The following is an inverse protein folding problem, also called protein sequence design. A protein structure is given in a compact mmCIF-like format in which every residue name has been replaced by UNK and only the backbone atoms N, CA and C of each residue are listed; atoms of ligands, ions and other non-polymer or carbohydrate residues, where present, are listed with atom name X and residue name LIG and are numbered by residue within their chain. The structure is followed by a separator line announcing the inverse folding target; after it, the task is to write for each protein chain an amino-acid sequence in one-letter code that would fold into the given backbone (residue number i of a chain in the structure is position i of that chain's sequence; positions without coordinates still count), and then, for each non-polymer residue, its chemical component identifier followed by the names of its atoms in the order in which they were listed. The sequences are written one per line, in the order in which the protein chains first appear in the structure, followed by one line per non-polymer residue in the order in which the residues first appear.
data_IF_369072307551
#
_entry.id   IF_369072307551
#
_cell.length_a   1.000
_cell.length_b   1.000
_cell.length_c   1.000
_cell.angle_alpha   90.00
_cell.angle_beta   90.00
_cell.angle_gamma   90.00
#
_symmetry.space_group_name_H-M   'P 1'
#
loop_
_entity.id
_entity.type
_entity.pdbx_description
1 polymer ?
#
# COMPACT_ATOMS: atom_id res chain seq x y z
N UNK A 1 1.35 15.19 12.50
CA UNK A 1 1.92 14.91 10.75
C UNK A 1 2.15 14.00 9.99
N UNK A 2 1.42 12.35 10.43
CA UNK A 2 1.54 11.36 9.34
C UNK A 2 -0.30 11.46 8.57
N UNK A 3 -1.09 12.02 9.47
CA UNK A 3 -2.75 12.44 8.89
C UNK A 3 -2.66 13.53 8.14
N UNK A 4 -2.02 14.71 8.44
CA UNK A 4 -1.85 16.02 7.72
C UNK A 4 -1.20 15.60 6.25
N UNK A 5 0.17 15.18 6.22
CA UNK A 5 1.05 14.55 5.28
C UNK A 5 0.37 14.58 3.93
N UNK A 6 -0.98 13.45 3.56
CA UNK A 6 -1.77 13.79 3.00
C UNK A 6 -2.94 14.83 2.51
N UNK A 7 -3.23 15.73 3.71
CA UNK A 7 -3.90 16.44 3.15
C UNK A 7 -3.49 17.78 2.65
N UNK A 8 -2.38 18.19 3.58
CA UNK A 8 -1.50 19.60 2.82
C UNK A 8 -0.78 19.17 1.86
N UNK A 9 -1.00 19.76 0.59
CA UNK A 9 -0.24 19.58 -0.62
C UNK A 9 0.95 20.01 -0.15
N UNK A 10 1.63 21.06 0.37
CA UNK A 10 3.15 21.32 0.47
C UNK A 10 3.62 20.11 1.31
N UNK A 11 2.70 19.62 2.28
CA UNK A 11 3.85 18.21 3.19
C UNK A 11 3.97 17.26 2.47
N UNK A 12 3.24 16.69 1.22
CA UNK A 12 2.74 15.93 0.41
C UNK A 12 4.07 16.15 -0.13
N UNK A 13 4.09 17.24 -1.46
CA UNK A 13 5.68 17.31 -1.50
C UNK A 13 6.66 17.09 -0.76
N UNK A 14 6.38 17.69 -0.16
CA UNK A 14 8.02 17.74 1.05
C UNK A 14 8.46 15.81 1.17
N UNK A 15 7.20 15.21 1.86
CA UNK A 15 7.41 13.68 1.66
C UNK A 15 7.64 13.05 0.42
N UNK A 16 7.88 13.76 -0.39
CA UNK A 16 8.42 13.05 -2.00
C UNK A 16 9.89 13.42 -2.77
N UNK A 17 10.18 14.53 -1.19
CA UNK A 17 11.53 14.87 -1.86
C UNK A 17 12.53 14.00 -1.24
N UNK A 18 12.04 12.77 -0.66
CA UNK A 18 13.25 11.63 -0.47
C UNK A 18 13.75 11.50 1.19
N UNK A 19 14.79 11.54 1.71
CA UNK A 19 15.75 11.75 3.24
C UNK A 19 15.53 13.33 3.55
N UNK A 20 15.66 14.00 2.37
CA UNK A 20 15.91 15.74 2.77
C UNK A 20 14.23 16.47 3.33
N UNK A 21 13.35 15.35 2.81
CA UNK A 21 12.11 16.42 2.92
C UNK A 21 11.35 15.29 4.21
N UNK A 22 11.17 13.82 4.51
CA UNK A 22 11.24 13.57 5.72
C UNK A 22 11.94 13.67 6.70
N UNK A 23 13.13 14.11 7.03
CA UNK A 23 13.68 14.79 8.16
C UNK A 23 13.11 16.53 8.37
N UNK A 24 12.97 17.16 7.14
CA UNK A 24 12.06 18.48 7.45
C UNK A 24 10.86 18.12 8.57
N UNK A 25 9.67 16.86 7.65
CA UNK A 25 8.42 16.36 8.56
C UNK A 25 8.85 15.61 9.84
N UNK A 26 10.17 15.17 10.19
CA UNK A 26 10.19 14.26 11.58
C UNK A 26 10.60 15.65 12.52
N UNK A 27 11.22 17.22 11.89
CA UNK A 27 11.23 18.07 13.01
C UNK A 27 10.31 18.72 13.11
N UNK A 28 9.43 19.18 12.16
CA UNK A 28 7.75 19.30 12.61
C UNK A 28 6.98 18.59 13.74
N UNK A 29 7.12 17.50 13.48
CA UNK A 29 6.72 16.34 14.57
C UNK A 29 7.07 16.56 15.92
N UNK A 30 8.72 16.49 16.46
CA UNK A 30 9.01 17.21 17.32
C UNK A 30 9.18 18.60 17.52
N UNK A 31 8.72 19.57 17.18
CA UNK A 31 8.15 20.52 17.66
C UNK A 31 6.16 20.34 18.06
N UNK A 32 5.97 20.18 17.35
CA UNK A 32 4.89 19.70 17.63
C UNK A 32 4.54 19.07 18.57
N UNK A 33 4.98 18.12 18.98
CA UNK A 33 5.13 16.79 19.80
C UNK A 33 5.68 17.67 21.63
N UNK A 34 6.81 18.70 21.66
CA UNK A 34 6.73 19.15 22.27
C UNK A 34 5.97 20.21 22.61
N UNK A 35 5.16 21.17 22.12
CA UNK A 35 4.12 22.28 22.32
C UNK A 35 2.69 21.18 22.94
N UNK A 36 2.49 20.21 22.48
CA UNK A 36 1.42 19.32 22.72
C UNK A 36 2.21 18.12 24.65
N UNK A 37 3.72 18.53 24.43
CA UNK A 37 3.49 17.93 25.92
C UNK A 37 3.56 19.08 26.87
N UNK A 38 4.11 20.22 26.76
CA UNK A 38 3.90 21.06 27.68
C UNK A 38 2.23 21.93 27.92
N UNK A 39 1.28 21.50 26.86
CA UNK A 39 -0.27 21.78 27.16
C UNK A 39 -0.62 20.33 28.04
N UNK A 40 -0.52 19.50 27.39
CA UNK A 40 -0.47 18.34 28.28
C UNK A 40 0.07 17.99 29.53
N UNK A 41 1.08 18.61 29.95
CA UNK A 41 1.81 18.67 31.71
C UNK A 41 1.14 19.57 32.26
N UNK A 42 0.25 21.04 31.41
CA UNK A 42 -0.33 21.95 33.06
C UNK A 42 -1.39 20.92 32.91
N UNK A 43 -2.73 20.41 32.16
CA UNK A 43 -3.44 19.59 32.86
C UNK A 43 -3.16 18.36 33.45
N UNK A 44 -2.36 17.67 33.54
CA UNK A 44 -1.94 16.51 34.31
C UNK A 44 -1.40 17.16 35.62
N UNK A 45 -0.93 18.42 35.48
CA UNK A 45 -0.05 19.19 37.04
C UNK A 45 -1.31 19.56 37.89
N UNK A 46 -2.27 20.55 36.96
CA UNK A 46 -3.26 21.07 37.32
C UNK A 46 -4.22 19.78 37.90
N UNK A 47 -4.62 18.57 37.20
CA UNK A 47 -5.54 17.46 37.97
C UNK A 47 -4.99 16.64 38.83
N UNK A 48 -3.93 16.79 39.05
CA UNK A 48 -2.84 16.32 40.32
C UNK A 48 -2.90 16.90 41.81
N UNK A 49 -2.87 18.34 41.68
CA UNK A 49 -3.50 18.72 42.60
C UNK A 49 -5.00 18.72 43.13
N UNK A 50 -5.44 18.64 42.58
CA UNK A 50 -7.16 18.33 42.82
C UNK A 50 -7.46 17.25 42.87
N UNK A 51 -6.37 16.05 43.23
CA UNK A 51 -6.30 14.86 43.23
C UNK A 51 -6.28 14.28 45.30
N UNK A 52 -7.15 13.96 45.62
CA UNK A 52 -7.11 13.59 47.03
C UNK A 52 -7.05 12.20 47.25
N UNK A 53 -6.15 11.93 48.00
CA UNK A 53 -5.96 10.58 48.59
C UNK A 53 -7.14 9.90 49.46
N UNK A 54 -7.74 8.49 49.43
CA UNK A 54 -8.95 7.96 49.86
C UNK A 54 -9.05 8.18 51.28
N UNK A 55 -7.74 8.97 52.20
CA UNK A 55 -8.19 9.68 53.34
C UNK A 55 -8.02 10.78 53.33
N UNK A 56 -8.84 11.45 52.20
CA UNK A 56 -8.74 12.66 51.94
C UNK A 56 -7.62 13.97 52.04
N UNK A 57 -6.59 13.64 51.91
CA UNK A 57 -5.42 14.20 52.18
C UNK A 57 -5.33 14.51 50.51
N UNK A 58 -4.31 15.96 50.13
CA UNK A 58 -4.32 15.94 48.84
C UNK A 58 -2.70 15.53 48.79
N UNK A 59 -2.75 15.03 47.36
CA UNK A 59 -1.44 14.17 46.98
C UNK A 59 -0.58 15.32 47.31
N UNK A 60 -0.61 16.44 46.82
CA UNK A 60 0.79 17.83 47.24
C UNK A 60 0.51 18.44 48.51
N UNK A 61 1.95 18.44 49.12
CA UNK A 61 2.05 18.91 49.92
C UNK A 61 1.54 20.25 50.24
N UNK A 62 0.70 20.71 51.17
CA UNK A 62 -0.12 22.31 51.08
C UNK A 62 1.57 23.28 51.50
N UNK A 63 2.25 22.81 52.01
CA UNK A 63 3.52 23.73 52.15
C UNK A 63 4.16 24.50 51.06
N UNK A 64 3.75 23.66 49.42
CA UNK A 64 4.63 24.07 48.56
C UNK A 64 3.38 25.34 47.70
N UNK A 65 3.74 26.34 47.47
CA UNK A 65 3.11 27.06 46.91
C UNK A 65 2.57 26.28 45.37
N UNK A 66 1.19 26.65 45.50
CA UNK A 66 0.78 26.29 43.98
C UNK A 66 1.44 26.86 43.06
N UNK A 67 1.57 27.47 42.26
CA UNK A 67 2.54 28.00 41.39
C UNK A 67 3.68 27.58 40.98
N UNK A 68 4.89 26.82 42.03
CA UNK A 68 5.60 26.87 41.61
C UNK A 68 5.85 25.30 41.51
N UNK A 69 4.78 24.40 42.52
CA UNK A 69 4.39 23.00 42.12
C UNK A 69 4.22 22.90 40.48
N UNK A 70 3.44 23.74 40.16
CA UNK A 70 2.89 23.69 38.58
C UNK A 70 3.66 24.17 37.48
N UNK A 71 4.98 24.88 38.00
CA UNK A 71 5.99 25.03 37.01
C UNK A 71 6.95 23.92 36.73
N UNK A 72 7.19 23.40 38.18
CA UNK A 72 8.21 22.30 38.35
C UNK A 72 7.72 20.97 37.33
N UNK A 73 6.81 20.58 37.54
CA UNK A 73 6.10 20.14 37.27
C UNK A 73 5.72 19.79 36.18
N UNK A 74 5.67 20.60 35.07
CA UNK A 74 5.35 21.35 33.52
C UNK A 74 7.02 21.16 33.03
N UNK A 75 7.95 21.36 33.44
CA UNK A 75 9.14 21.50 33.19
C UNK A 75 9.62 20.25 33.24
N UNK A 76 9.22 19.32 34.34
CA UNK A 76 9.75 18.20 34.45
C UNK A 76 9.17 17.30 33.39
N UNK A 77 8.08 17.19 33.04
CA UNK A 77 6.91 16.59 32.08
C UNK A 77 7.28 16.78 30.99
N UNK A 78 7.74 17.98 30.25
CA UNK A 78 7.77 18.07 29.10
C UNK A 78 9.65 17.74 29.03
N UNK A 79 10.81 17.44 29.53
CA UNK A 79 11.65 17.49 29.87
C UNK A 79 11.76 16.39 29.34
N UNK A 80 11.40 15.43 30.67
CA UNK A 80 11.08 13.60 30.34
C UNK A 80 10.89 12.87 29.07
N UNK A 81 9.71 14.26 28.87
CA UNK A 81 8.75 13.91 27.16
C UNK A 81 9.90 13.66 26.25
N UNK A 82 10.71 15.19 26.31
CA UNK A 82 11.98 15.19 25.08
C UNK A 82 12.75 14.53 25.00
N UNK A 83 12.99 13.96 26.27
CA UNK A 83 14.21 13.09 26.72
C UNK A 83 14.04 11.62 26.09
N UNK A 84 12.35 11.20 26.20
CA UNK A 84 12.17 9.99 25.70
C UNK A 84 11.87 9.86 24.24
N UNK A 85 11.40 11.08 23.92
CA UNK A 85 11.52 11.57 22.41
C UNK A 85 12.73 11.19 21.94
N UNK A 86 13.90 11.77 22.14
CA UNK A 86 15.11 11.67 21.40
C UNK A 86 15.32 10.60 21.86
N UNK A 87 15.67 9.63 22.57
CA UNK A 87 15.54 8.35 23.03
C UNK A 87 15.08 7.58 21.40
N UNK A 88 13.92 7.92 21.22
CA UNK A 88 13.17 7.22 20.27
C UNK A 88 13.99 7.32 18.70
N UNK A 89 13.71 8.51 18.44
CA UNK A 89 14.66 8.50 17.73
C UNK A 89 16.11 8.28 17.24
N UNK A 90 17.05 8.23 18.35
CA UNK A 90 18.25 7.13 18.47
C UNK A 90 17.71 5.70 18.17
N UNK A 91 16.77 5.36 18.65
CA UNK A 91 16.73 3.77 18.79
C UNK A 91 15.84 3.57 17.05
N UNK A 92 15.41 4.43 16.24
CA UNK A 92 14.98 4.54 14.94
C UNK A 92 16.30 4.90 14.06
N UNK A 93 17.44 5.21 14.53
CA UNK A 93 18.74 5.96 13.72
C UNK A 93 19.16 4.49 13.44
N UNK A 94 19.94 4.16 14.63
CA UNK A 94 19.92 2.78 15.04
C UNK A 94 19.31 1.55 14.27
N UNK A 95 18.18 1.55 13.48
CA UNK A 95 17.91 0.69 12.89
C UNK A 95 16.80 -0.52 13.43
N UNK A 96 16.85 -0.62 14.41
CA UNK A 96 15.90 -1.43 14.90
C UNK A 96 14.06 -1.17 15.17
N UNK A 97 13.52 -1.09 13.77
CA UNK A 97 12.51 -0.32 14.07
C UNK A 97 11.96 0.94 13.78
N UNK A 98 10.75 1.10 14.28
CA UNK A 98 10.32 2.27 14.60
C UNK A 98 10.31 2.63 16.45
N UNK A 99 11.53 3.42 16.97
CA UNK A 99 11.81 3.67 18.07
C UNK A 99 10.73 4.09 18.97
N UNK A 100 10.00 5.04 18.66
CA UNK A 100 8.31 5.53 19.71
C UNK A 100 7.93 4.55 19.86
N UNK A 101 7.57 3.73 18.87
CA UNK A 101 6.45 2.23 18.93
C UNK A 101 7.19 1.18 20.07
N UNK A 102 8.80 1.14 20.06
CA UNK A 102 9.37 0.09 21.09
C UNK A 102 9.46 0.74 22.14
N UNK A 103 9.57 1.89 22.64
CA UNK A 103 8.95 2.56 23.98
C UNK A 103 7.93 2.33 24.30
N UNK A 104 6.88 2.74 23.76
CA UNK A 104 5.39 2.19 23.89
C UNK A 104 5.29 0.54 24.66
N UNK A 105 5.82 -0.07 23.50
CA UNK A 105 5.70 -1.57 23.67
C UNK A 105 6.66 -1.71 24.99
N UNK A 106 7.95 -0.73 25.05
CA UNK A 106 8.58 -1.53 26.35
C UNK A 106 8.03 -1.35 27.78
N UNK A 107 6.87 0.16 27.55
CA UNK A 107 6.09 0.33 29.06
C UNK A 107 4.99 -0.46 29.06
N UNK A 108 4.52 -0.75 28.06
CA UNK A 108 3.66 -2.50 28.35
C UNK A 108 3.76 -3.08 28.87
N UNK A 109 5.05 -3.72 28.02
CA UNK A 109 5.60 -4.79 28.90
C UNK A 109 6.53 -5.27 30.31
N UNK A 110 6.83 -3.81 30.79
CA UNK A 110 7.54 -3.62 31.71
C UNK A 110 6.23 -3.67 33.23
N UNK A 111 4.68 -3.35 32.86
CA UNK A 111 3.98 -3.72 33.43
C UNK A 111 3.32 -5.27 33.59
N UNK A 112 3.44 -6.14 32.59
CA UNK A 112 2.93 -7.72 32.91
C UNK A 112 3.37 -7.87 33.71
N UNK A 113 4.64 -8.12 34.22
CA UNK A 113 5.49 -9.02 35.69
C UNK A 113 4.61 -8.54 37.18
N UNK A 114 4.30 -7.07 36.92
CA UNK A 114 3.58 -6.85 37.77
C UNK A 114 2.17 -6.93 37.87
N UNK A 115 1.33 -7.11 37.00
CA UNK A 115 -0.26 -7.86 36.88
C UNK A 115 -0.19 -9.12 37.32
N UNK A 116 1.01 -9.49 36.62
CA UNK A 116 0.88 -11.13 36.76
C UNK A 116 1.07 -11.61 38.68
N UNK A 117 2.08 -10.88 39.36
CA UNK A 117 2.53 -10.91 40.83
C UNK A 117 0.99 -10.38 41.51
N UNK A 118 0.58 -9.44 41.32
CA UNK A 118 -0.90 -8.45 41.42
C UNK A 118 -2.22 -9.72 41.80
N UNK A 119 -2.14 -10.36 40.33
CA UNK A 119 -3.30 -11.65 40.26
C UNK A 119 -2.73 -12.43 40.94
N UNK A 120 -1.31 -12.92 41.31
CA UNK A 120 -1.12 -14.24 42.44
C UNK A 120 -1.62 -13.54 43.14
N UNK A 121 -1.49 -12.42 43.96
CA UNK A 121 -1.83 -12.24 45.00
C UNK A 121 -2.89 -12.12 45.85
N UNK A 122 -3.78 -11.87 44.55
CA UNK A 122 -5.47 -11.47 44.62
C UNK A 122 -6.13 -13.74 44.84
N UNK A 123 -5.37 -14.34 44.29
CA UNK A 123 -5.67 -15.87 44.46
C UNK A 123 -5.28 -16.42 45.63
N UNK A 124 -3.64 -15.92 45.66
CA UNK A 124 -3.69 -16.64 47.53
C UNK A 124 -4.09 -15.67 48.42
N UNK A 125 -5.08 -14.29 48.41
CA UNK A 125 -5.55 -14.35 49.46
C UNK A 125 -7.53 -15.05 49.50
N UNK A 126 -7.34 -15.74 48.39
CA UNK A 126 -8.63 -16.15 48.05
C UNK A 126 -9.87 -15.34 47.78
N UNK A 127 -9.06 -14.45 46.89
CA UNK A 127 -10.18 -13.80 46.15
C UNK A 127 -10.45 -13.88 44.59
N UNK A 128 -9.71 -14.45 44.33
CA UNK A 128 -9.77 -15.17 42.90
C UNK A 128 -9.63 -16.58 43.05
N UNK A 129 -11.36 -17.43 42.22
CA UNK A 129 -11.19 -18.74 41.93
C UNK A 129 -10.33 -19.08 41.01
N UNK A 130 -9.52 -20.19 41.39
CA UNK A 130 -8.69 -21.29 40.30
C UNK A 130 -9.08 -21.53 38.99
N UNK A 131 -10.77 -21.50 39.18
CA UNK A 131 -11.25 -21.47 37.75
C UNK A 131 -11.43 -20.19 36.65
N UNK A 132 -11.37 -19.13 37.03
CA UNK A 132 -11.12 -17.77 36.90
C UNK A 132 -9.96 -17.33 36.43
N UNK A 133 -8.53 -17.44 37.31
CA UNK A 133 -7.43 -17.75 36.54
C UNK A 133 -7.52 -18.11 35.40
N UNK A 134 -7.63 -19.52 35.54
CA UNK A 134 -7.10 -20.35 33.80
C UNK A 134 -8.09 -19.70 32.65
N UNK A 135 -9.26 -18.95 33.20
CA UNK A 135 -9.99 -19.09 32.08
C UNK A 135 -9.32 -17.34 31.79
N UNK A 136 -9.23 -16.75 32.22
CA UNK A 136 -8.01 -15.51 32.36
C UNK A 136 -7.10 -15.38 31.72
N UNK A 137 -6.06 -16.67 32.00
CA UNK A 137 -4.94 -17.09 31.15
C UNK A 137 -5.03 -17.85 29.68
N UNK A 138 -6.11 -18.58 29.90
CA UNK A 138 -6.67 -18.96 28.64
C UNK A 138 -6.85 -18.01 27.53
N UNK A 139 -7.71 -17.00 27.82
CA UNK A 139 -8.40 -15.80 27.21
C UNK A 139 -7.18 -14.90 26.31
N UNK A 140 -5.64 -14.84 27.50
CA UNK A 140 -4.93 -14.33 27.24
C UNK A 140 -3.96 -14.92 26.03
N UNK A 141 -3.92 -16.39 26.20
CA UNK A 141 -3.20 -17.08 25.68
C UNK A 141 -4.15 -17.00 23.87
N UNK A 142 -5.01 -17.06 24.03
CA UNK A 142 -5.82 -17.13 23.00
C UNK A 142 -5.85 -16.10 22.25
N UNK A 143 -6.22 -15.19 22.62
CA UNK A 143 -5.53 -13.71 22.12
C UNK A 143 -4.58 -13.12 21.32
N UNK A 144 -3.39 -13.76 22.09
CA UNK A 144 -2.04 -13.58 21.16
C UNK A 144 -2.18 -14.26 20.04
N UNK A 145 -2.28 -15.53 20.54
CA UNK A 145 -2.51 -16.92 19.17
C UNK A 145 -3.32 -16.47 18.12
N UNK A 146 -4.15 -15.81 18.07
CA UNK A 146 -5.08 -15.26 17.14
C UNK A 146 -4.50 -14.03 16.56
N UNK A 147 -4.17 -12.71 17.38
CA UNK A 147 -3.72 -11.97 17.05
C UNK A 147 -2.27 -12.26 16.11
N UNK A 148 -1.38 -12.95 16.50
CA UNK A 148 -0.29 -13.72 15.76
C UNK A 148 -0.67 -14.60 14.25
N UNK A 149 -1.87 -14.80 14.45
CA UNK A 149 -2.36 -15.93 13.19
C UNK A 149 -2.72 -15.37 12.53
N UNK A 150 -3.74 -13.82 12.22
CA UNK A 150 -4.11 -12.43 11.25
C UNK A 150 -2.86 -11.75 11.01
N UNK A 151 -1.74 -11.57 12.07
CA UNK A 151 -0.60 -10.75 11.43
C UNK A 151 0.40 -11.66 10.64
N UNK A 152 0.12 -12.82 10.43
CA UNK A 152 1.46 -13.57 9.93
C UNK A 152 0.69 -14.12 8.53
N UNK A 153 -0.85 -13.63 8.34
CA UNK A 153 -1.84 -14.12 7.45
C UNK A 153 -1.42 -13.25 6.01
N UNK A 154 -1.16 -13.56 5.27
CA UNK A 154 -0.76 -12.35 3.40
C UNK A 154 -1.93 -13.24 2.39
N UNK A 155 -2.13 -12.62 1.93
CA UNK A 155 -2.86 -13.18 0.83
C UNK A 155 -1.76 -12.92 -0.77
N UNK A 156 -1.37 -14.54 -0.96
CA UNK A 156 -0.56 -14.37 -1.82
C UNK A 156 -1.22 -14.14 -2.79
N UNK A 157 -0.42 -13.12 -3.83
CA UNK A 157 -0.87 -12.65 -5.07
C UNK A 157 0.18 -13.42 -6.33
N UNK A 158 0.09 -14.06 -7.00
CA UNK A 158 0.92 -14.59 -7.94
C UNK A 158 1.57 -13.33 -9.14
N UNK A 159 2.76 -13.53 -9.59
CA UNK A 159 3.10 -12.96 -10.16
C UNK A 159 4.56 -13.88 -11.54
N UNK A 160 4.71 -13.14 -12.20
CA UNK A 160 5.91 -13.79 -12.63
C UNK A 160 6.68 -12.73 -13.11
N UNK A 161 8.73 -13.18 -12.42
CA UNK A 161 9.31 -12.41 -12.93
C UNK A 161 9.91 -12.64 -14.23
N UNK A 162 10.18 -11.71 -14.98
CA UNK A 162 10.85 -12.31 -16.38
C UNK A 162 12.21 -13.18 -16.17
N UNK A 163 12.29 -13.78 -17.31
CA UNK A 163 13.48 -14.83 -17.56
C UNK A 163 14.83 -13.42 -17.53
N UNK A 164 15.85 -14.27 -17.14
CA UNK A 164 16.99 -13.22 -17.62
C UNK A 164 17.93 -13.92 -18.65
N UNK A 165 18.68 -13.31 -19.27
CA UNK A 165 19.48 -14.34 -20.29
C UNK A 165 20.74 -14.05 -19.45
N UNK A 166 21.21 -14.66 -19.07
CA UNK A 166 22.78 -14.91 -18.32
C UNK A 166 24.09 -15.72 -19.57
N UNK A 167 24.38 -15.23 -20.19
CA UNK A 167 25.28 -16.23 -21.50
C UNK A 167 24.41 -16.41 -22.54
N UNK A 168 24.72 -17.84 -22.86
CA UNK A 168 24.19 -18.47 -23.47
C UNK A 168 23.06 -19.74 -22.96
N UNK A 169 22.58 -19.38 -22.19
CA UNK A 169 21.39 -20.05 -21.56
C UNK A 169 20.85 -19.73 -20.53
N UNK A 170 19.63 -19.17 -20.86
CA UNK A 170 18.15 -18.85 -19.91
C UNK A 170 17.94 -19.24 -18.98
N UNK A 171 18.12 -18.45 -17.50
CA UNK A 171 18.42 -19.02 -16.42
C UNK A 171 17.08 -18.27 -15.80
N UNK A 172 16.27 -19.28 -15.46
CA UNK A 172 14.93 -18.35 -14.18
C UNK A 172 13.26 -18.10 -15.32
N UNK A 173 12.35 -17.58 -14.81
CA UNK A 173 10.92 -17.47 -15.17
C UNK A 173 10.26 -18.45 -13.79
N UNK A 174 10.60 -18.12 -12.61
CA UNK A 174 10.31 -19.24 -11.27
C UNK A 174 8.47 -18.51 -11.03
N UNK A 175 7.43 -18.66 -11.28
CA UNK A 175 6.58 -18.28 -10.31
C UNK A 175 7.21 -18.15 -9.04
N UNK A 176 6.95 -16.60 -8.64
CA UNK A 176 6.98 -16.43 -7.24
C UNK A 176 5.60 -15.51 -6.88
N UNK A 177 4.87 -15.25 -5.41
CA UNK A 177 4.28 -14.18 -5.04
C UNK A 177 4.53 -13.01 -4.51
N UNK A 178 3.49 -12.48 -5.03
CA UNK A 178 3.91 -10.93 -4.06
C UNK A 178 3.12 -11.00 -2.64
N UNK A 179 3.45 -10.98 -1.46
CA UNK A 179 2.79 -11.19 -0.32
C UNK A 179 1.79 -9.93 -0.03
N UNK A 180 0.59 -9.84 0.16
CA UNK A 180 -0.01 -8.78 0.33
C UNK A 180 -0.82 -8.98 1.87
N UNK A 181 -0.30 -8.43 2.92
CA UNK A 181 -1.25 -8.10 3.95
C UNK A 181 -2.06 -7.83 4.54
N UNK A 182 -3.31 -8.67 5.25
CA UNK A 182 -4.20 -8.54 5.68
C UNK A 182 -4.74 -7.31 6.44
N UNK A 183 -3.76 -7.09 7.15
CA UNK A 183 -3.39 -5.74 8.01
C UNK A 183 -2.17 -4.89 7.39
N UNK A 184 -1.78 -3.79 6.86
CA UNK A 184 -0.19 -3.23 6.97
C UNK A 184 -0.55 -2.51 7.86
N UNK A 185 -1.31 -1.80 8.22
CA UNK A 185 -1.23 -0.69 9.53
C UNK A 185 -0.38 -1.08 11.03
N UNK A 186 -0.81 -2.05 11.08
CA UNK A 186 0.22 -3.09 12.14
C UNK A 186 -0.30 -2.31 13.54
N UNK A 187 0.24 -1.76 14.50
CA UNK A 187 -0.15 -1.50 15.73
C UNK A 187 -0.72 -0.21 15.94
N UNK A 188 -0.48 1.04 14.75
CA UNK A 188 -0.48 2.35 14.47
C UNK A 188 -2.10 2.61 14.93
N UNK A 189 -2.98 2.19 14.73
CA UNK A 189 -4.82 2.79 14.49
C UNK A 189 -5.04 2.53 15.82
N UNK A 190 -5.10 1.39 16.49
CA UNK A 190 -4.87 1.64 18.44
C UNK A 190 -4.14 2.48 19.10
N UNK A 191 -3.08 2.87 18.69
CA UNK A 191 -2.36 3.93 18.93
C UNK A 191 -2.98 5.29 18.86
N UNK A 192 -3.24 5.64 17.68
CA UNK A 192 -4.43 6.50 17.04
C UNK A 192 -5.36 6.92 17.97
N UNK A 193 -6.47 5.50 17.82
CA UNK A 193 -7.08 6.03 18.75
C UNK A 193 -7.65 5.85 20.04
N UNK A 194 -6.57 5.50 21.12
CA UNK A 194 -6.41 5.81 22.22
C UNK A 194 -6.01 6.84 22.39
N UNK A 195 -5.06 7.65 21.22
CA UNK A 195 -4.90 9.21 21.37
C UNK A 195 -5.93 10.30 21.59
N UNK A 196 -6.64 10.22 20.34
CA UNK A 196 -7.75 10.74 20.37
C UNK A 196 -8.87 10.80 21.31
N UNK A 197 -8.84 9.59 22.13
CA UNK A 197 -10.06 9.43 23.23
C UNK A 197 -9.16 9.78 24.38
N UNK A 198 -7.82 10.00 25.10
CA UNK A 198 -7.51 10.54 25.30
C UNK A 198 -7.77 11.86 25.65
N UNK A 199 -7.74 12.89 24.57
CA UNK A 199 -7.90 14.15 24.80
C UNK A 199 -9.13 14.98 25.14
N UNK A 200 -10.64 14.60 25.16
CA UNK A 200 -11.48 14.52 25.56
C UNK A 200 -11.08 14.14 27.18
N UNK A 201 -10.74 13.25 27.74
CA UNK A 201 -10.53 12.67 28.71
C UNK A 201 -9.60 13.84 29.11
N UNK A 202 -8.56 14.41 28.92
CA UNK A 202 -7.88 15.41 29.48
C UNK A 202 -8.56 16.52 29.70
N UNK A 203 -9.61 17.46 29.18
CA UNK A 203 -9.84 18.15 28.99
C UNK A 203 -11.05 18.03 30.24
N UNK A 204 -11.58 16.80 30.61
CA UNK A 204 -11.88 17.04 31.91
C UNK A 204 -11.37 17.51 33.31
N UNK A 205 -9.85 17.52 33.21
CA UNK A 205 -9.22 17.49 33.85
C UNK A 205 -8.91 18.95 34.14
N UNK A 206 -9.24 19.33 33.24
CA UNK A 206 -9.16 21.17 33.46
C UNK A 206 -10.36 22.04 33.37
N UNK A 207 -11.32 21.04 33.15
CA UNK A 207 -13.15 21.34 33.01
C UNK A 207 -14.00 21.19 34.54
N UNK A 208 -13.43 20.08 35.25
CA UNK A 208 -14.15 19.56 36.33
C UNK A 208 -15.14 20.43 37.11
N UNK A 209 -15.58 21.31 36.93
CA UNK A 209 -16.92 22.54 37.41
C UNK A 209 -17.84 22.42 36.42
N UNK A 210 -17.89 22.02 35.04
CA UNK A 210 -18.64 22.05 34.36
C UNK A 210 -19.79 20.93 34.18
N UNK A 211 -20.87 20.70 34.80
CA UNK A 211 -21.22 19.55 34.97
C UNK A 211 -21.27 18.84 33.24
N UNK A 212 -21.56 19.37 32.24
CA UNK A 212 -21.69 18.56 31.04
C UNK A 212 -20.69 18.03 30.70
N UNK A 213 -19.30 18.81 31.20
CA UNK A 213 -17.84 18.29 31.13
C UNK A 213 -17.72 17.22 31.89
N UNK A 214 -17.72 16.90 32.65
CA UNK A 214 -17.86 16.11 34.04
C UNK A 214 -18.63 14.45 33.59
N UNK A 215 -19.88 14.75 32.63
CA UNK A 215 -20.76 14.03 32.47
C UNK A 215 -20.41 13.25 31.47
N UNK A 216 -19.39 13.72 30.23
CA UNK A 216 -19.01 13.54 29.48
C UNK A 216 -17.51 12.68 29.82
N UNK A 217 -17.04 13.19 30.56
CA UNK A 217 -15.47 12.53 31.50
C UNK A 217 -16.25 11.12 31.74
N UNK A 218 -17.05 11.15 32.81
CA UNK A 218 -17.05 9.47 33.13
C UNK A 218 -17.74 8.65 32.58
N UNK A 219 -18.38 8.98 31.06
CA UNK A 219 -18.62 7.99 30.10
C UNK A 219 -17.77 7.77 29.40
N UNK A 220 -16.57 8.92 29.32
CA UNK A 220 -15.08 7.72 28.31
C UNK A 220 -14.05 7.56 29.16
N UNK A 221 -14.97 6.64 29.92
CA UNK A 221 -14.32 5.87 30.90
C UNK A 221 -13.34 4.70 30.49
N UNK A 222 -12.48 3.60 30.50
CA UNK A 222 -12.23 2.81 30.35
C UNK A 222 -13.49 1.25 30.72
N UNK A 223 -13.91 1.77 31.88
CA UNK A 223 -14.29 0.47 32.49
C UNK A 223 -16.34 0.43 31.69
N UNK A 224 -16.58 1.86 30.82
CA UNK A 224 -18.32 1.87 30.32
C UNK A 224 -17.83 1.57 28.97
N UNK A 225 -19.11 0.97 28.84
CA UNK A 225 -19.34 0.42 27.21
C UNK A 225 -19.90 1.27 26.08
N UNK A 226 -19.78 2.34 26.63
CA UNK A 226 -19.72 4.17 25.57
C UNK A 226 -18.25 4.02 24.80
N UNK A 227 -17.11 3.89 25.95
CA UNK A 227 -16.00 4.20 25.77
C UNK A 227 -15.73 3.13 24.54
N UNK A 228 -15.68 1.90 25.11
CA UNK A 228 -15.13 0.76 24.59
C UNK A 228 -15.96 0.45 22.76
N UNK A 229 -17.29 1.28 22.60
CA UNK A 229 -18.05 1.16 21.57
C UNK A 229 -17.31 1.74 20.31
N UNK A 230 -16.81 3.17 21.20
CA UNK A 230 -15.98 4.00 20.54
C UNK A 230 -14.58 3.92 19.75
N UNK A 231 -14.35 3.55 20.86
CA UNK A 231 -12.95 2.77 20.62
C UNK A 231 -12.47 1.96 19.57
N UNK A 232 -13.40 0.72 19.32
CA UNK A 232 -13.36 -0.01 18.45
C UNK A 232 -14.00 0.42 17.11
N UNK A 233 -14.99 1.30 17.09
CA UNK A 233 -14.93 2.24 15.84
C UNK A 233 -13.99 2.95 15.66
N UNK A 234 -13.90 3.42 15.85
CA UNK A 234 -11.99 4.16 15.71
C UNK A 234 -10.96 3.61 15.32
N UNK A 235 -10.70 2.25 15.66
CA UNK A 235 -9.66 1.91 15.59
C UNK A 235 -10.30 1.06 14.02
N UNK A 236 -11.71 0.58 13.68
CA UNK A 236 -12.01 0.25 12.27
C UNK A 236 -11.70 1.51 11.39
N UNK A 237 -11.88 2.50 11.68
CA UNK A 237 -12.01 3.27 10.92
C UNK A 237 -10.11 4.09 10.69
N UNK A 238 -9.59 4.15 11.95
CA UNK A 238 -7.85 4.39 11.12
C UNK A 238 -7.33 3.39 10.91
N UNK A 239 -7.99 1.91 10.86
CA UNK A 239 -7.08 1.09 10.21
C UNK A 239 -7.11 1.02 8.25
N UNK A 240 -8.77 1.40 8.56
CA UNK A 240 -9.03 1.63 6.85
C UNK A 240 -8.31 2.82 6.04
N UNK A 241 -8.33 4.19 7.00
CA UNK A 241 -8.05 5.28 6.69
C UNK A 241 -6.61 5.18 6.53
N UNK A 242 -5.51 4.04 7.29
CA UNK A 242 -4.30 4.46 7.59
C UNK A 242 -3.63 3.12 5.86
N UNK A 243 -4.67 1.74 5.87
CA UNK A 243 -4.23 1.42 4.99
C UNK A 243 -4.87 1.96 3.28
N UNK A 244 -5.46 2.75 3.64
CA UNK A 244 -6.05 3.58 1.68
C UNK A 244 -4.69 4.25 1.89
N UNK A 245 -4.46 4.95 2.38
CA UNK A 245 -3.32 6.54 2.22
C UNK A 245 -2.10 5.71 2.04
N UNK A 246 -1.83 4.77 2.67
CA UNK A 246 -0.26 4.20 2.27
C UNK A 246 -0.12 3.16 1.16
N UNK A 247 -1.50 2.60 1.13
CA UNK A 247 -1.06 1.56 0.10
C UNK A 247 -2.09 2.51 -1.24
N UNK A 248 -0.60 2.49 -1.55
CA UNK A 248 -1.16 2.82 -3.38
C UNK A 248 -0.97 2.37 -4.58
N UNK A 249 -2.26 1.76 -5.15
CA UNK A 249 -2.05 0.36 -5.82
C UNK A 249 -1.59 0.74 -6.90
N UNK A 250 -1.31 1.64 -7.93
CA UNK A 250 -0.69 2.45 -8.86
C UNK A 250 0.77 2.62 -8.91
N UNK A 251 1.14 3.16 -7.57
CA UNK A 251 2.53 3.47 -7.55
C UNK A 251 3.62 2.15 -7.58
N UNK A 252 2.70 1.33 -6.69
CA UNK A 252 2.98 -0.42 -6.27
C UNK A 252 3.24 -0.79 -7.94
N UNK A 253 2.20 -1.00 -8.85
CA UNK A 253 1.71 -1.58 -10.32
C UNK A 253 3.07 -0.80 -11.14
N UNK A 254 3.11 0.67 -10.78
CA UNK A 254 4.24 1.01 -11.62
C UNK A 254 5.76 0.53 -11.33
N UNK A 255 6.06 0.40 -10.15
CA UNK A 255 7.08 -0.44 -9.43
C UNK A 255 7.44 -1.42 -9.70
N UNK A 256 6.73 -2.68 -9.81
CA UNK A 256 6.76 -3.75 -10.54
C UNK A 256 6.87 -4.06 -11.71
N UNK A 257 6.09 -3.12 -12.40
CA UNK A 257 6.39 -2.59 -13.72
C UNK A 257 7.54 -2.43 -13.87
N UNK A 258 8.15 -1.90 -13.50
CA UNK A 258 9.97 -0.99 -13.94
C UNK A 258 10.92 -2.61 -13.22
N UNK A 259 10.24 -3.58 -12.58
CA UNK A 259 10.68 -4.62 -12.55
C UNK A 259 10.83 -5.76 -13.54
N UNK A 260 9.98 -5.74 -14.60
CA UNK A 260 9.24 -6.28 -15.56
C UNK A 260 8.79 -7.57 -15.05
N UNK A 261 8.14 -7.27 -14.02
CA UNK A 261 7.18 -8.21 -13.16
C UNK A 261 5.68 -7.94 -14.16
N UNK A 262 5.45 -9.06 -14.60
CA UNK A 262 4.32 -10.15 -15.25
C UNK A 262 3.08 -10.41 -14.51
N UNK A 263 1.87 -10.51 -14.91
CA UNK A 263 0.55 -10.87 -13.91
C UNK A 263 0.58 -12.59 -14.75
N UNK A 264 0.44 -12.99 -13.75
CA UNK A 264 0.28 -15.00 -14.88
C UNK A 264 -0.85 -14.99 -15.07
N UNK A 265 -0.52 -15.82 -16.27
CA UNK A 265 -1.78 -16.06 -18.11
C UNK A 265 -2.94 -16.13 -16.72
N UNK A 266 -3.28 -17.27 -15.53
CA UNK A 266 -4.46 -17.46 -15.31
C UNK A 266 -5.28 -16.19 -14.87
N UNK A 267 -4.70 -15.41 -14.34
CA UNK A 267 -5.47 -14.05 -13.91
C UNK A 267 -6.18 -13.58 -15.21
N UNK A 268 -5.09 -13.21 -16.43
CA UNK A 268 -5.08 -12.89 -17.57
C UNK A 268 -6.41 -13.58 -17.80
N UNK A 269 -6.66 -14.55 -18.58
CA UNK A 269 -7.39 -15.44 -19.43
C UNK A 269 -8.64 -15.07 -18.21
N UNK A 270 -8.78 -15.20 -16.88
CA UNK A 270 -9.68 -15.24 -16.21
C UNK A 270 -10.20 -13.81 -16.25
N UNK A 271 -9.35 -12.66 -16.31
CA UNK A 271 -10.07 -11.49 -16.79
C UNK A 271 -10.69 -11.13 -18.05
N UNK A 272 -10.15 -11.75 -19.17
CA UNK A 272 -10.67 -12.18 -20.62
C UNK A 272 -11.99 -12.75 -20.46
N UNK A 273 -12.30 -14.19 -19.76
CA UNK A 273 -13.51 -14.52 -19.87
C UNK A 273 -14.61 -13.94 -19.38
N UNK A 274 -14.46 -13.37 -17.79
CA UNK A 274 -14.99 -12.27 -17.50
C UNK A 274 -16.07 -11.43 -18.45
N UNK A 275 -14.81 -10.88 -19.32
CA UNK A 275 -15.23 -9.51 -20.25
C UNK A 275 -16.55 -10.26 -21.00
N UNK A 276 -15.58 -11.05 -22.26
CA UNK A 276 -15.76 -12.23 -22.82
C UNK A 276 -17.55 -12.76 -22.54
N UNK A 277 -17.90 -12.82 -21.08
CA UNK A 277 -19.14 -13.47 -21.10
C UNK A 277 -20.78 -12.17 -21.11
N UNK A 278 -20.03 -10.90 -21.31
CA UNK A 278 -20.64 -10.00 -21.31
C UNK A 278 -21.09 -8.94 -22.81
N UNK A 279 -20.26 -9.82 -23.86
CA UNK A 279 -20.47 -9.07 -24.82
C UNK A 279 -19.66 -10.30 -26.13
N UNK A 280 -20.68 -10.21 -27.24
CA UNK A 280 -20.99 -10.92 -27.70
C UNK A 280 -20.04 -10.93 -29.38
N UNK A 281 -19.72 -9.74 -29.64
CA UNK A 281 -18.33 -9.59 -30.68
C UNK A 281 -17.52 -8.66 -29.72
N UNK A 282 -16.12 -9.20 -30.38
CA UNK A 282 -14.59 -8.99 -29.39
C UNK A 282 -13.95 -8.73 -30.52
N UNK A 283 -12.81 -7.70 -30.35
CA UNK A 283 -11.51 -7.97 -30.72
C UNK A 283 -10.81 -8.20 -29.84
N UNK A 284 -9.10 -9.32 -29.98
CA UNK A 284 -8.61 -9.82 -28.74
C UNK A 284 -7.45 -8.93 -29.80
N UNK A 285 -6.28 -8.34 -29.08
CA UNK A 285 -5.07 -7.77 -29.14
C UNK A 285 -4.33 -8.14 -28.94
N UNK A 286 -3.25 -8.75 -29.12
CA UNK A 286 -2.29 -9.11 -28.48
C UNK A 286 -2.08 -9.93 -27.15
N UNK A 287 -3.39 -11.05 -27.47
CA UNK A 287 -4.00 -12.63 -26.25
C UNK A 287 -4.76 -12.82 -27.28
N UNK A 288 -4.58 -14.61 -27.44
CA UNK A 288 -3.60 -15.22 -27.00
C UNK A 288 -1.82 -15.01 -26.88
N UNK A 289 -0.98 -14.93 -26.65
CA UNK A 289 0.07 -15.26 -26.52
C UNK A 289 1.03 -16.54 -26.57
N UNK A 290 0.61 -17.50 -26.14
CA UNK A 290 1.12 -18.59 -25.99
C UNK A 290 0.21 -19.82 -26.40
N UNK A 291 0.19 -21.45 -26.55
CA UNK A 291 -0.33 -22.36 -27.08
C UNK A 291 -1.49 -22.51 -25.75
N UNK A 292 -1.14 -22.46 -24.73
CA UNK A 292 -1.71 -22.80 -23.24
C UNK A 292 -2.93 -21.41 -23.69
N UNK A 293 -3.06 -20.63 -23.28
CA UNK A 293 -3.84 -19.32 -23.19
C UNK A 293 -4.80 -19.41 -24.39
N UNK A 294 -3.99 -20.14 -25.86
CA UNK A 294 -4.97 -20.08 -26.99
C UNK A 294 -6.14 -21.37 -26.67
N UNK A 295 -5.66 -23.00 -26.15
CA UNK A 295 -6.32 -23.61 -25.71
C UNK A 295 -7.50 -23.95 -24.79
N UNK A 296 -7.06 -22.26 -23.57
CA UNK A 296 -8.03 -22.55 -22.46
C UNK A 296 -9.22 -21.33 -22.88
N UNK A 297 -8.86 -19.94 -23.99
CA UNK A 297 -9.66 -19.68 -24.35
C UNK A 297 -10.51 -20.10 -25.22
N UNK A 298 -10.10 -20.98 -26.20
CA UNK A 298 -10.94 -21.87 -27.19
C UNK A 298 -12.13 -23.26 -26.48
N UNK A 299 -11.52 -23.74 -25.05
CA UNK A 299 -12.02 -24.43 -24.27
C UNK A 299 -13.08 -23.66 -23.71
N UNK A 300 -13.25 -22.78 -22.93
CA UNK A 300 -14.44 -21.27 -22.31
C UNK A 300 -15.18 -20.46 -23.45
N UNK A 301 -14.23 -20.45 -24.94
CA UNK A 301 -15.42 -19.97 -25.59
C UNK A 301 -16.29 -21.14 -26.21
N UNK A 302 -16.19 -22.18 -26.40
CA UNK A 302 -16.63 -23.38 -26.76
C UNK A 302 -17.84 -23.78 -25.87
N UNK A 303 -17.69 -23.54 -24.52
CA UNK A 303 -18.65 -23.63 -23.38
C UNK A 303 -19.80 -22.88 -23.48
N UNK A 304 -19.42 -21.75 -23.64
CA UNK A 304 -20.33 -20.36 -24.06
C UNK A 304 -20.99 -19.97 -25.84
N UNK A 305 -20.98 -21.45 -26.47
CA UNK A 305 -21.25 -21.38 -27.71
C UNK A 305 -20.65 -20.09 -28.25
N UNK A 306 -19.39 -19.49 -28.35
CA UNK A 306 -18.96 -18.83 -28.69
C UNK A 306 -18.19 -19.15 -29.91
N UNK A 307 -17.32 -18.61 -30.69
CA UNK A 307 -16.32 -18.98 -31.89
C UNK A 307 -15.24 -17.84 -31.76
N UNK A 308 -13.57 -18.10 -32.53
CA UNK A 308 -13.04 -17.22 -33.10
C UNK A 308 -13.81 -17.32 -34.51
N UNK A 309 -14.20 -16.68 -35.16
CA UNK A 309 -14.15 -15.99 -36.45
C UNK A 309 -13.09 -16.27 -37.31
N UNK A 310 -11.96 -15.18 -37.01
CA UNK A 310 -10.86 -14.81 -38.03
C UNK A 310 -9.61 -14.65 -36.60
N UNK A 311 -8.60 -15.09 -36.98
CA UNK A 311 -7.20 -15.29 -36.76
C UNK A 311 -6.71 -14.22 -37.48
N UNK A 312 -5.92 -12.97 -37.39
CA UNK A 312 -4.88 -12.01 -38.54
C UNK A 312 -3.67 -12.31 -38.06
N UNK A 313 -2.74 -12.73 -38.77
CA UNK A 313 -1.28 -12.97 -38.28
C UNK A 313 -0.40 -11.67 -39.47
N UNK A 314 0.00 -10.96 -38.89
CA UNK A 314 1.12 -9.70 -39.62
C UNK A 314 2.24 -10.10 -39.70
N UNK A 315 2.43 -10.87 -40.33
CA UNK A 315 4.08 -11.32 -41.24
C UNK A 315 4.86 -9.94 -41.73
N UNK A 316 6.07 -9.81 -41.03
CA UNK A 316 7.20 -8.66 -41.45
C UNK A 316 8.64 -9.26 -40.80
N UNK A 317 9.02 -8.92 -41.87
CA UNK A 317 11.04 -9.44 -41.65
C UNK A 317 11.38 -8.89 -40.61
N UNK A 318 12.08 -9.36 -39.54
CA UNK A 318 12.98 -8.92 -38.26
C UNK A 318 13.19 -7.53 -39.01
N UNK A 319 14.63 -7.07 -39.49
CA UNK A 319 15.16 -6.32 -40.49
C UNK A 319 14.43 -5.13 -40.24
N UNK A 320 13.07 -5.41 -41.27
CA UNK A 320 12.78 -3.88 -41.31
C UNK A 320 11.48 -3.90 -40.50
N UNK A 321 11.28 -5.46 -39.11
CA UNK A 321 10.40 -4.52 -37.87
C UNK A 321 11.61 -3.83 -36.91
N UNK A 322 12.79 -3.99 -36.62
CA UNK A 322 13.64 -3.43 -35.98
C UNK A 322 13.97 -1.89 -36.75
N UNK A 323 13.62 -1.65 -37.55
CA UNK A 323 14.07 -0.49 -38.98
C UNK A 323 12.69 0.59 -38.07
N UNK A 324 11.07 0.25 -38.47
CA UNK A 324 10.05 0.75 -38.06
C UNK A 324 9.92 0.89 -36.93
N UNK A 325 10.22 0.02 -35.51
CA UNK A 325 10.53 0.42 -34.38
C UNK A 325 11.23 1.15 -33.83
N UNK A 326 12.48 1.61 -34.23
CA UNK A 326 13.36 1.98 -33.99
C UNK A 326 13.24 3.84 -34.33
N UNK A 327 12.43 3.51 -35.01
CA UNK A 327 12.34 4.88 -35.91
C UNK A 327 11.35 5.80 -35.50
N UNK A 328 10.43 5.10 -34.73
CA UNK A 328 9.33 5.53 -34.58
C UNK A 328 9.56 6.87 -33.16
N UNK A 329 8.76 8.08 -33.75
CA UNK A 329 8.42 8.96 -32.53
C UNK A 329 7.28 9.36 -32.13
N UNK A 330 6.87 9.75 -31.36
CA UNK A 330 5.73 10.20 -30.66
C UNK A 330 5.54 11.73 -29.68
N UNK A 331 4.31 12.12 -29.96
CA UNK A 331 4.08 13.28 -29.14
C UNK A 331 3.55 13.13 -27.85
N UNK A 332 4.38 13.01 -26.93
CA UNK A 332 3.63 12.96 -25.36
C UNK A 332 2.46 13.37 -24.95
N UNK A 333 2.10 14.50 -25.83
CA UNK A 333 0.86 15.21 -25.49
C UNK A 333 -0.29 14.89 -26.07
N UNK A 334 -0.44 14.43 -27.57
CA UNK A 334 -1.25 14.16 -28.55
C UNK A 334 -1.51 13.03 -28.78
N UNK A 335 -0.43 11.87 -28.42
CA UNK A 335 -0.18 10.84 -28.31
C UNK A 335 0.10 10.44 -30.21
N UNK A 336 0.23 11.34 -31.23
CA UNK A 336 0.47 11.24 -32.41
C UNK A 336 1.58 10.94 -33.14
N UNK A 337 1.80 9.62 -33.66
CA UNK A 337 3.00 8.84 -34.13
C UNK A 337 3.55 9.53 -35.44
N UNK A 338 4.66 9.12 -35.37
CA UNK A 338 6.03 10.04 -36.10
C UNK A 338 6.81 8.34 -36.55
N UNK A 339 7.50 8.70 -37.67
CA UNK A 339 8.87 7.95 -38.24
C UNK A 339 9.23 8.57 -38.86
N UNK A 340 11.19 8.42 -38.43
CA UNK A 340 12.05 9.19 -38.95
C UNK A 340 12.32 9.44 -41.00
N UNK A 341 11.91 7.89 -41.36
CA UNK A 341 12.00 7.84 -42.69
C UNK A 341 10.89 7.98 -43.38
N UNK A 342 9.32 6.83 -42.72
CA UNK A 342 8.25 6.53 -43.70
C UNK A 342 7.04 7.35 -43.18
N UNK A 343 6.99 8.74 -42.44
CA UNK A 343 6.07 9.68 -41.78
C UNK A 343 7.06 10.51 -41.02
N UNK A 344 8.46 11.36 -41.70
CA UNK A 344 8.75 12.28 -40.72
C UNK A 344 7.84 13.85 -40.30
N UNK A 345 8.30 13.85 -39.49
CA UNK A 345 7.44 15.41 -38.98
C UNK A 345 8.11 16.74 -39.97
N UNK A 346 7.21 17.32 -40.30
CA UNK A 346 7.79 18.45 -41.01
C UNK A 346 9.06 19.47 -40.56
N UNK A 347 9.30 19.29 -39.04
CA UNK A 347 10.81 19.94 -38.30
C UNK A 347 11.01 18.34 -37.80
N UNK A 348 12.51 18.30 -37.65
CA UNK A 348 13.08 17.22 -37.22
C UNK A 348 12.90 17.47 -35.60
N UNK A 349 12.06 16.44 -34.84
CA UNK A 349 12.11 16.17 -33.43
C UNK A 349 10.93 17.20 -32.88
N UNK A 350 10.14 17.69 -34.09
CA UNK A 350 8.79 18.87 -33.46
C UNK A 350 7.40 18.37 -34.16
N UNK A 351 6.54 18.00 -33.57
CA UNK A 351 5.21 17.78 -33.53
C UNK A 351 4.80 18.76 -34.56
N UNK A 352 4.18 18.38 -35.52
CA UNK A 352 3.42 19.45 -36.72
C UNK A 352 2.05 20.06 -36.36
N UNK A 353 1.65 19.09 -35.22
CA UNK A 353 0.29 19.60 -34.54
C UNK A 353 0.47 20.24 -33.39
N UNK A 354 0.68 20.64 -32.51
CA UNK A 354 1.27 21.64 -31.04
C UNK A 354 2.60 21.81 -31.06
N UNK A 355 3.82 21.85 -31.99
CA UNK A 355 5.29 22.05 -31.85
C UNK A 355 5.91 21.43 -30.33
N UNK A 356 4.91 20.83 -29.58
CA UNK A 356 5.60 20.26 -28.62
C UNK A 356 6.85 19.01 -29.39
N UNK A 357 8.34 18.61 -28.56
CA UNK A 357 8.86 17.85 -28.98
C UNK A 357 9.01 16.26 -28.97
N UNK A 358 9.27 15.61 -29.84
CA UNK A 358 8.91 14.21 -30.47
C UNK A 358 9.35 13.62 -29.42
N UNK A 359 8.90 12.27 -28.80
CA UNK A 359 10.12 11.56 -28.22
C UNK A 359 10.01 10.11 -28.21
N UNK A 360 11.32 9.40 -28.45
CA UNK A 360 11.16 8.14 -28.40
C UNK A 360 10.68 7.11 -27.41
N UNK A 361 10.07 5.90 -27.39
CA UNK A 361 9.71 5.55 -26.57
C UNK A 361 11.09 4.52 -25.52
N UNK A 362 11.20 4.59 -24.26
CA UNK A 362 12.21 3.78 -23.50
C UNK A 362 12.79 2.40 -24.14
N UNK A 363 11.13 1.86 -24.62
CA UNK A 363 11.45 0.64 -24.93
C UNK A 363 11.58 0.56 -26.72
N UNK A 364 11.90 1.23 -27.41
CA UNK A 364 11.89 1.41 -28.45
C UNK A 364 13.50 1.03 -28.96
N UNK A 365 14.61 0.61 -28.69
CA UNK A 365 15.85 0.36 -28.66
C UNK A 365 15.86 -1.17 -29.00
N UNK A 366 16.88 -1.29 -30.28
CA UNK A 366 17.02 -2.56 -31.17
C UNK A 366 17.25 -3.47 -29.79
N UNK A 367 18.51 -3.73 -29.12
CA UNK A 367 18.41 -4.75 -27.83
C UNK A 367 17.11 -4.81 -27.28
N UNK A 368 15.86 -4.16 -26.69
CA UNK A 368 14.36 -4.60 -26.45
C UNK A 368 14.45 -4.98 -27.56
N UNK A 369 14.21 -4.79 -28.94
CA UNK A 369 13.28 -5.20 -29.36
C UNK A 369 13.46 -6.48 -30.18
N UNK A 370 14.73 -6.83 -30.20
CA UNK A 370 15.41 -8.76 -30.33
C UNK A 370 14.96 -9.03 -29.63
N UNK A 371 15.17 -8.83 -28.15
CA UNK A 371 14.99 -9.97 -26.95
C UNK A 371 13.26 -10.06 -27.04
N UNK A 372 12.59 -8.96 -27.47
CA UNK A 372 11.11 -9.26 -27.86
C UNK A 372 10.62 -10.14 -28.68
N UNK A 373 11.23 -10.06 -29.99
CA UNK A 373 11.43 -10.58 -30.63
C UNK A 373 11.69 -12.12 -30.82
N UNK A 374 12.48 -12.76 -30.34
CA UNK A 374 13.00 -13.81 -29.62
C UNK A 374 12.09 -14.13 -28.94
N UNK A 375 11.14 -13.53 -28.06
CA UNK A 375 10.21 -14.53 -27.01
C UNK A 375 8.97 -14.64 -27.99
N UNK A 376 8.81 -13.92 -28.68
CA UNK A 376 7.53 -13.63 -29.66
C UNK A 376 7.69 -15.13 -30.59
N UNK A 377 9.09 -15.21 -31.56
CA UNK A 377 9.53 -16.98 -31.78
C UNK A 377 9.16 -17.85 -30.90
N UNK A 378 9.47 -17.95 -29.72
CA UNK A 378 9.60 -19.43 -28.82
C UNK A 378 8.37 -19.20 -28.70
N UNK A 379 7.06 -18.54 -28.31
CA UNK A 379 5.95 -18.05 -27.63
C UNK A 379 4.74 -18.12 -28.51
N UNK A 380 5.05 -17.53 -29.23
CA UNK A 380 3.91 -17.12 -29.87
C UNK A 380 3.90 -17.18 -31.53
N UNK A 381 4.63 -17.48 -32.30
CA UNK A 381 4.87 -18.45 -33.47
C UNK A 381 4.23 -19.98 -33.29
N UNK A 382 4.18 -20.66 -32.28
CA UNK A 382 3.60 -21.46 -32.85
C UNK A 382 1.73 -22.03 -32.22
N UNK A 383 1.53 -20.18 -32.04
CA UNK A 383 0.02 -20.37 -32.36
C UNK A 383 -0.59 -20.31 -33.47
N UNK A 384 0.67 -19.93 -34.61
CA UNK A 384 0.11 -19.58 -36.14
C UNK A 384 0.16 -21.03 -36.57
N UNK A 385 0.89 -22.44 -36.40
CA UNK A 385 0.55 -23.48 -36.79
C UNK A 385 -0.82 -23.79 -35.62
N UNK A 386 -1.05 -23.44 -35.02
CA UNK A 386 -2.17 -24.04 -34.14
C UNK A 386 -3.58 -23.47 -34.71
N UNK A 387 -3.91 -21.91 -35.07
CA UNK A 387 -5.06 -21.47 -35.91
C UNK A 387 -4.58 -22.32 -37.33
N UNK A 388 -3.82 -22.25 -37.74
CA UNK A 388 -4.07 -22.72 -39.48
C UNK A 388 -4.74 -24.08 -39.13
N UNK A 389 -4.21 -25.32 -38.14
CA UNK A 389 -4.93 -25.92 -37.92
C UNK A 389 -6.46 -26.02 -37.92
N UNK A 390 -6.79 -25.33 -37.48
CA UNK A 390 -8.39 -24.77 -37.73
C UNK A 390 -9.00 -23.87 -38.56
N UNK A 391 -8.20 -23.56 -39.58
CA UNK A 391 -8.73 -23.08 -40.90
C UNK A 391 -8.97 -21.61 -40.44
N UNK A 392 -9.06 -21.03 -39.61
CA UNK A 392 -9.54 -19.42 -39.35
C UNK A 392 -8.35 -18.38 -38.88
N UNK A 393 -7.19 -18.97 -39.88
CA UNK A 393 -5.91 -18.35 -39.49
C UNK A 393 -5.56 -17.44 -41.05
N UNK A 394 -5.45 -16.43 -40.96
CA UNK A 394 -5.29 -15.41 -42.06
C UNK A 394 -3.86 -14.63 -41.72
N UNK A 395 -3.26 -14.85 -43.07
CA UNK A 395 -1.90 -14.21 -42.87
C UNK A 395 -1.82 -12.95 -43.85
N UNK A 396 -1.30 -11.97 -43.30
CA UNK A 396 -1.30 -10.58 -43.85
C UNK A 396 0.29 -10.16 -43.85
N UNK A 397 0.51 -9.58 -45.51
CA UNK A 397 2.32 -8.96 -45.27
C UNK A 397 2.18 -7.88 -45.14
N UNK A 398 2.88 -7.87 -43.64
CA UNK A 398 3.10 -6.21 -43.04
C UNK A 398 3.97 -5.26 -43.66
N UNK A 399 4.59 -5.56 -44.42
CA UNK A 399 5.73 -4.65 -45.46
C UNK A 399 5.48 -3.76 -46.00
N UNK A 400 3.76 -4.15 -47.08
CA UNK A 400 3.14 -3.43 -47.23
C UNK A 400 2.76 -2.10 -47.34
N UNK A 401 1.98 -0.71 -47.77
CA UNK A 401 1.60 0.00 -47.53
C UNK A 401 -0.13 0.13 -46.70
N UNK A 402 -0.18 0.90 -45.90
CA UNK A 402 -1.07 0.47 -44.75
C UNK A 402 -2.52 0.32 -45.50
N UNK A 403 -2.14 1.44 -46.95
CA UNK A 403 -3.92 0.84 -47.70
C UNK A 403 -4.08 -0.08 -48.29
N UNK A 404 -3.29 -0.90 -48.65
CA UNK A 404 -3.22 -2.29 -49.20
C UNK A 404 -3.43 -3.16 -48.18
N UNK A 405 -2.71 -3.36 -47.04
CA UNK A 405 -3.44 -4.19 -45.49
C UNK A 405 -4.54 -3.84 -45.29
N UNK A 406 -4.87 -2.41 -45.39
CA UNK A 406 -6.55 -2.29 -44.97
C UNK A 406 -7.27 -2.60 -46.33
N UNK A 407 -7.26 -3.01 -47.20
CA UNK A 407 -8.13 -3.46 -48.43
C UNK A 407 -8.35 -5.24 -48.77
N UNK A 408 -6.78 -5.43 -48.10
CA UNK A 408 -6.90 -6.91 -47.41
C UNK A 408 -7.38 -7.52 -46.39
N UNK A 409 -7.38 -6.80 -45.54
CA UNK A 409 -8.43 -6.62 -43.91
C UNK A 409 -9.70 -6.98 -43.88
N UNK A 410 -10.10 -5.61 -45.04
CA UNK A 410 -11.42 -5.80 -45.41
C UNK A 410 -12.32 -6.72 -46.44
N UNK A 411 -11.51 -7.33 -47.45
CA UNK A 411 -12.11 -8.10 -48.24
C UNK A 411 -12.03 -9.65 -47.54
N UNK A 412 -11.46 -9.61 -46.55
CA UNK A 412 -11.20 -10.89 -45.91
C UNK A 412 -12.33 -11.17 -44.61
N UNK A 413 -12.33 -10.64 -44.31
CA UNK A 413 -13.62 -9.98 -42.84
C UNK A 413 -14.90 -9.52 -43.52
N UNK A 414 -15.25 -9.28 -44.18
CA UNK A 414 -16.45 -9.05 -45.09
C UNK A 414 -16.80 -7.66 -44.33
N UNK A 415 -15.87 -7.01 -43.66
CA UNK A 415 -16.28 -5.80 -42.81
C UNK A 415 -17.42 -4.52 -44.16
#
# INVERSE_FOLDING_TARGET
MQLMTPLFPYLSRLSKEGEAGQAKITKYTRYFGIILSFIQAIGITSGIRTMTSPTGQLLVLSSISSWNFSLIGIVTLTTGTAIVMWMGEQISERGIGNGVSLIIFAGIVSQIPFGMFSTLQLFANNELSLLVLIVVAAVIIAGVLFVVYVETSVRRLPVQYPRRVIGRSMVGGQSSFFPFKINSSGVIPPIFASSILAFPATITTFYNDVPLVRSIGAELTPNKLIYNLIFVVLIFLFAYFYTAVQFNPVKLSEELKKYGVLVPDDVIIRMVEEKLKRQDNFILDGFPRNISQAERLDSFLNSNRKKIDHVLYFHIDEALLVERITGRRINPNTGKEYHIKYNPPKVSGICDTDGSSLVQRPDDTEEKIRVRYATFEKETIPLIDFYKKKGNLIQIDASQDISDISRHISSVIKL
#
